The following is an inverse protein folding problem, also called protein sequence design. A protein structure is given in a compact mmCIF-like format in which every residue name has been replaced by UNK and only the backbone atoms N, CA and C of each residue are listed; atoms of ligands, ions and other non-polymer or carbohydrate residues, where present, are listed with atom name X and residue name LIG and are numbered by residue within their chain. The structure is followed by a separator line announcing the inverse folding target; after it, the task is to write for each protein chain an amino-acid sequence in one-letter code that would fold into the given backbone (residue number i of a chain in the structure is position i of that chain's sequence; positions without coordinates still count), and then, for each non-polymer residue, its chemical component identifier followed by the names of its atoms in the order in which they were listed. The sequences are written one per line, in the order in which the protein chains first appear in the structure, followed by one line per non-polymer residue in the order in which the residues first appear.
data_IF_572886601936
#
_entry.id   IF_572886601936
#
_cell.length_a   1.000
_cell.length_b   1.000
_cell.length_c   1.000
_cell.angle_alpha   90.00
_cell.angle_beta   90.00
_cell.angle_gamma   90.00
#
_symmetry.space_group_name_H-M   'P 1'
#
loop_
_entity.id
_entity.type
_entity.pdbx_description
1 polymer ?
#
# COMPACT_ATOMS: atom_id res chain seq x y z
N UNK A 1 -7.74 -45.71 100.52
CA UNK A 1 -6.53 -45.71 99.40
C UNK A 1 -6.90 -45.26 98.36
N UNK A 2 -6.18 -45.17 97.25
CA UNK A 2 -7.03 -45.13 95.50
C UNK A 2 -7.96 -43.85 95.04
N UNK A 3 -7.10 -42.76 95.64
CA UNK A 3 -7.41 -40.93 94.98
C UNK A 3 -6.16 -40.22 94.55
N UNK A 4 -5.29 -40.51 94.62
CA UNK A 4 -4.19 -39.51 94.85
C UNK A 4 -3.25 -39.74 92.79
N UNK A 5 -3.52 -41.13 92.64
CA UNK A 5 -2.50 -41.65 91.63
C UNK A 5 -3.27 -41.22 90.50
N UNK A 6 -4.05 -40.67 89.75
CA UNK A 6 -4.51 -40.50 89.32
C UNK A 6 -4.66 -38.87 88.23
N UNK A 7 -4.37 -38.32 89.11
CA UNK A 7 -4.11 -36.79 88.35
C UNK A 7 -2.68 -36.49 87.91
N UNK A 8 -1.73 -37.51 88.38
CA UNK A 8 0.03 -37.59 88.29
C UNK A 8 0.20 -38.18 86.80
N UNK A 9 -1.29 -39.26 86.67
CA UNK A 9 -1.08 -40.00 85.20
C UNK A 9 -1.60 -39.13 83.85
N UNK A 10 -2.87 -38.07 84.29
CA UNK A 10 -2.83 -37.14 83.38
C UNK A 10 -2.68 -36.10 83.02
N UNK A 11 -1.42 -35.74 83.66
CA UNK A 11 -0.98 -34.72 83.57
C UNK A 11 0.36 -35.37 83.02
N UNK A 12 0.98 -36.44 83.07
CA UNK A 12 1.93 -37.18 82.46
C UNK A 12 1.63 -37.09 81.17
N UNK A 13 0.43 -37.72 80.37
CA UNK A 13 -0.38 -37.94 79.03
C UNK A 13 -0.23 -37.00 78.32
N UNK A 14 -0.97 -35.89 79.01
CA UNK A 14 -1.10 -34.27 78.88
C UNK A 14 0.35 -33.49 78.15
N UNK A 15 1.63 -33.46 78.66
CA UNK A 15 2.94 -33.35 78.50
C UNK A 15 3.52 -33.62 77.15
N UNK A 16 3.06 -35.15 77.20
CA UNK A 16 3.64 -35.76 76.02
C UNK A 16 2.98 -35.37 74.69
N UNK A 17 1.74 -34.90 74.82
CA UNK A 17 0.82 -35.10 73.55
C UNK A 17 1.46 -33.51 73.23
N UNK A 18 2.20 -32.50 73.65
CA UNK A 18 2.50 -31.21 73.50
C UNK A 18 4.24 -31.38 72.95
N UNK A 19 4.86 -32.50 72.86
CA UNK A 19 5.83 -32.88 72.66
C UNK A 19 5.99 -33.27 71.06
N UNK A 20 4.81 -33.90 70.72
CA UNK A 20 5.07 -34.70 69.48
C UNK A 20 4.36 -33.89 68.35
N UNK A 21 4.51 -32.52 67.84
CA UNK A 21 4.64 -31.92 66.48
C UNK A 21 5.50 -30.53 66.46
N UNK A 22 6.49 -31.24 65.92
CA UNK A 22 7.80 -31.04 65.23
C UNK A 22 7.35 -31.73 63.90
N UNK A 23 7.16 -30.78 62.83
CA UNK A 23 6.93 -31.51 61.45
C UNK A 23 8.59 -30.94 61.00
N UNK A 24 9.10 -32.12 61.68
CA UNK A 24 10.15 -32.73 60.75
C UNK A 24 10.55 -33.04 59.40
N UNK A 25 9.05 -32.83 58.72
CA UNK A 25 9.18 -33.12 57.40
C UNK A 25 8.56 -31.61 56.44
N UNK A 26 9.30 -30.82 57.17
CA UNK A 26 9.64 -29.51 55.95
C UNK A 26 11.23 -29.78 56.02
N UNK A 27 11.61 -30.36 55.34
CA UNK A 27 13.03 -29.93 54.69
C UNK A 27 12.95 -28.36 54.52
N UNK A 28 14.57 -28.09 55.30
CA UNK A 28 14.93 -26.85 55.11
C UNK A 28 15.15 -26.86 53.57
N UNK A 29 14.34 -24.90 53.48
CA UNK A 29 14.48 -24.87 51.92
C UNK A 29 16.06 -24.52 51.38
N UNK A 30 16.25 -25.14 50.20
CA UNK A 30 17.39 -25.40 49.68
C UNK A 30 17.89 -23.67 49.25
N UNK A 31 18.96 -23.10 49.34
CA UNK A 31 19.21 -21.79 48.85
C UNK A 31 19.25 -21.82 47.70
N UNK A 32 18.41 -21.02 47.27
CA UNK A 32 18.27 -20.58 45.84
C UNK A 32 19.14 -20.56 44.39
N UNK A 33 19.48 -21.24 43.27
CA UNK A 33 20.40 -21.50 42.48
C UNK A 33 19.79 -20.37 41.60
N UNK A 34 20.77 -20.13 40.61
CA UNK A 34 20.64 -19.47 39.40
C UNK A 34 20.45 -19.94 38.32
N UNK A 35 19.40 -19.66 37.35
CA UNK A 35 18.70 -20.20 36.47
C UNK A 35 19.68 -20.52 35.50
N UNK A 36 19.67 -21.31 34.01
CA UNK A 36 20.61 -21.09 33.08
C UNK A 36 20.34 -21.26 31.43
N UNK A 37 20.03 -20.38 30.82
CA UNK A 37 19.79 -20.20 29.17
C UNK A 37 20.14 -20.86 28.10
N UNK A 38 19.42 -21.36 27.40
CA UNK A 38 19.82 -21.75 26.00
C UNK A 38 19.15 -21.04 24.07
N UNK A 39 20.27 -20.90 23.77
CA UNK A 39 19.66 -20.37 22.31
C UNK A 39 19.69 -21.98 21.53
N UNK A 40 18.52 -21.94 20.55
CA UNK A 40 18.28 -23.70 19.91
C UNK A 40 19.20 -23.75 18.87
N UNK A 41 20.75 -22.79 18.72
CA UNK A 41 21.54 -23.12 18.30
C UNK A 41 22.95 -22.26 18.88
N UNK A 42 24.18 -22.59 18.60
CA UNK A 42 24.90 -21.66 19.25
C UNK A 42 25.87 -20.97 18.78
N UNK A 43 25.79 -20.96 17.20
CA UNK A 43 26.28 -20.29 16.27
C UNK A 43 25.49 -20.37 14.91
N UNK A 44 25.78 -19.18 13.88
CA UNK A 44 24.94 -19.28 12.75
C UNK A 44 26.14 -19.01 12.26
N UNK A 45 26.34 -20.01 11.05
CA UNK A 45 27.57 -19.90 9.99
C UNK A 45 27.04 -19.35 8.99
N UNK A 46 26.35 -18.14 8.37
CA UNK A 46 26.06 -17.37 7.62
C UNK A 46 26.71 -16.38 7.07
N UNK A 47 27.50 -16.56 5.55
CA UNK A 47 28.20 -15.56 4.87
C UNK A 47 27.52 -14.95 3.87
N UNK A 48 28.19 -14.06 3.58
CA UNK A 48 28.15 -13.35 2.16
C UNK A 48 26.74 -13.21 1.32
N UNK A 49 26.02 -13.81 0.49
CA UNK A 49 24.64 -13.96 -0.32
C UNK A 49 23.65 -14.54 0.99
N UNK A 50 24.15 -15.66 1.50
CA UNK A 50 23.17 -16.75 2.40
C UNK A 50 22.96 -16.39 3.86
N UNK A 51 23.37 -15.40 4.30
CA UNK A 51 23.31 -14.42 5.26
C UNK A 51 21.60 -14.16 5.48
N UNK A 52 20.93 -13.76 7.03
CA UNK A 52 20.02 -14.01 7.28
C UNK A 52 19.28 -12.85 6.77
N UNK A 53 17.25 -12.73 6.59
CA UNK A 53 17.06 -11.66 5.99
C UNK A 53 16.76 -10.51 7.22
N UNK A 54 15.92 -9.71 7.31
CA UNK A 54 16.43 -8.56 8.53
C UNK A 54 15.19 -8.98 9.20
N UNK A 55 14.27 -10.17 8.71
CA UNK A 55 12.90 -10.75 9.63
C UNK A 55 13.33 -12.04 10.32
N UNK A 56 13.99 -12.22 11.42
CA UNK A 56 13.69 -13.39 11.87
C UNK A 56 13.14 -13.85 13.32
N UNK A 57 12.67 -15.44 13.07
CA UNK A 57 12.17 -15.41 14.35
C UNK A 57 13.16 -16.77 15.30
N UNK A 58 13.06 -16.28 16.69
CA UNK A 58 14.62 -16.66 17.42
C UNK A 58 13.53 -17.50 18.56
N UNK A 59 14.01 -18.89 19.14
CA UNK A 59 13.37 -19.33 20.35
C UNK A 59 14.74 -19.64 20.85
N UNK A 60 14.12 -19.89 22.11
CA UNK A 60 15.26 -20.06 23.13
C UNK A 60 14.39 -21.03 24.23
N UNK A 61 14.94 -21.82 25.43
CA UNK A 61 14.80 -21.74 26.45
C UNK A 61 15.69 -21.96 27.62
N UNK A 62 15.45 -21.77 28.91
CA UNK A 62 15.39 -22.12 30.06
C UNK A 62 15.01 -23.18 31.15
N UNK A 63 16.55 -23.52 31.82
CA UNK A 63 16.15 -24.31 33.14
C UNK A 63 16.92 -23.60 34.07
N UNK A 64 16.02 -24.26 35.66
CA UNK A 64 15.97 -23.42 36.71
C UNK A 64 16.18 -24.75 37.50
N UNK A 65 17.78 -24.90 38.18
CA UNK A 65 18.12 -26.43 38.50
C UNK A 65 17.67 -27.04 40.19
N UNK A 66 16.57 -25.55 40.54
CA UNK A 66 15.87 -25.61 41.73
C UNK A 66 14.36 -25.11 41.97
N UNK A 67 13.81 -25.02 40.66
CA UNK A 67 12.66 -24.53 40.76
C UNK A 67 11.82 -24.07 38.69
N UNK A 68 11.34 -22.79 38.53
CA UNK A 68 11.11 -22.71 37.45
C UNK A 68 11.28 -21.43 36.83
N UNK A 69 11.91 -21.04 35.64
CA UNK A 69 11.73 -20.13 34.90
C UNK A 69 10.48 -19.28 35.46
N UNK A 70 10.48 -18.12 35.93
CA UNK A 70 9.38 -17.09 35.72
C UNK A 70 9.13 -16.45 34.54
N UNK A 71 10.25 -16.00 33.84
CA UNK A 71 10.35 -14.81 32.41
C UNK A 71 11.86 -14.89 31.96
N UNK A 72 12.00 -14.60 30.61
CA UNK A 72 13.02 -13.90 30.02
C UNK A 72 13.65 -12.82 29.75
N UNK A 73 14.40 -12.17 30.09
CA UNK A 73 15.51 -10.83 30.10
C UNK A 73 15.68 -11.10 28.55
N UNK A 74 15.32 -9.86 27.40
CA UNK A 74 16.30 -10.35 26.23
C UNK A 74 16.56 -9.03 25.64
N UNK A 75 17.79 -9.04 24.84
CA UNK A 75 17.81 -7.20 24.63
C UNK A 75 18.90 -7.84 22.64
N UNK A 76 18.49 -6.99 21.95
CA UNK A 76 19.17 -7.47 20.34
C UNK A 76 19.42 -6.23 19.69
N UNK A 77 20.86 -6.17 19.13
CA UNK A 77 21.33 -5.12 18.61
C UNK A 77 22.27 -5.40 17.92
N UNK A 78 22.94 -3.99 17.27
CA UNK A 78 23.94 -3.80 16.35
C UNK A 78 25.54 -4.47 17.54
N UNK A 79 26.40 -5.18 16.85
CA UNK A 79 27.35 -5.84 17.53
C UNK A 79 28.37 -4.15 17.70
N UNK A 80 29.22 -4.06 18.29
CA UNK A 80 29.39 -4.98 19.94
C UNK A 80 27.58 -4.37 20.44
N UNK A 81 27.35 -5.16 21.59
CA UNK A 81 25.73 -4.82 22.03
C UNK A 81 25.84 -3.55 23.07
N UNK A 82 25.79 -1.99 22.94
CA UNK A 82 26.34 -1.39 23.94
C UNK A 82 25.08 -0.60 24.31
N UNK A 83 24.57 -0.50 25.67
CA UNK A 83 23.67 0.31 26.06
C UNK A 83 21.82 0.02 25.90
N UNK A 84 22.29 -1.09 25.03
CA UNK A 84 20.55 -1.57 25.21
C UNK A 84 19.89 -2.06 25.83
N UNK A 85 18.45 -1.83 26.36
CA UNK A 85 17.92 -1.57 27.53
C UNK A 85 17.55 -3.34 27.57
N UNK A 86 17.23 -4.03 28.47
CA UNK A 86 16.44 -5.38 28.43
C UNK A 86 14.78 -5.68 28.52
N UNK A 87 14.22 -6.27 27.70
CA UNK A 87 13.30 -6.41 27.47
C UNK A 87 12.69 -7.57 27.88
N UNK A 88 11.58 -8.00 28.67
CA UNK A 88 11.38 -9.00 28.89
C UNK A 88 10.17 -9.56 28.10
N UNK A 89 9.95 -10.53 28.33
CA UNK A 89 8.94 -11.98 28.12
C UNK A 89 8.71 -13.52 28.67
N UNK A 90 7.66 -14.10 28.98
CA UNK A 90 7.50 -15.12 29.02
C UNK A 90 7.21 -16.61 28.13
N UNK A 91 7.31 -15.80 26.55
CA UNK A 91 7.67 -16.62 25.73
C UNK A 91 8.89 -17.00 25.53
N UNK A 92 9.23 -18.35 24.80
CA UNK A 92 9.67 -18.92 24.52
C UNK A 92 10.48 -18.38 23.08
N UNK A 93 9.69 -17.77 22.28
CA UNK A 93 9.99 -17.55 21.27
C UNK A 93 9.66 -16.16 20.68
N UNK A 94 10.58 -15.54 19.56
CA UNK A 94 9.82 -14.13 19.19
C UNK A 94 9.83 -13.85 17.72
N UNK A 95 9.36 -13.02 17.26
CA UNK A 95 9.28 -12.48 15.39
C UNK A 95 10.51 -11.34 16.27
N UNK A 96 11.48 -10.98 15.55
CA UNK A 96 12.13 -10.02 15.44
C UNK A 96 12.54 -9.33 14.08
N UNK A 97 11.81 -8.17 14.05
CA UNK A 97 12.78 -6.67 13.09
C UNK A 97 13.97 -6.22 12.97
N UNK A 98 14.86 -6.43 12.11
CA UNK A 98 15.92 -5.86 12.36
C UNK A 98 16.43 -5.17 11.36
N UNK A 99 16.30 -3.73 11.71
CA UNK A 99 16.65 -2.78 10.41
C UNK A 99 18.00 -2.37 10.54
N UNK A 100 18.37 -2.98 9.29
CA UNK A 100 20.12 -2.22 9.20
C UNK A 100 19.87 -0.72 9.13
N UNK A 101 21.36 -0.33 9.67
CA UNK A 101 21.82 1.40 9.08
C UNK A 101 22.13 1.54 8.16
N UNK A 102 21.31 2.79 7.75
CA UNK A 102 21.57 3.16 6.27
C UNK A 102 23.14 3.30 6.01
N UNK A 103 22.96 2.58 4.54
CA UNK A 103 24.17 1.93 3.92
C UNK A 103 24.72 0.63 3.40
N UNK A 104 25.09 -0.05 4.77
CA UNK A 104 25.52 -1.03 4.40
C UNK A 104 24.62 -2.29 4.49
N UNK A 105 24.76 -3.14 3.02
CA UNK A 105 23.09 -4.27 2.97
C UNK A 105 23.47 -5.55 4.04
N UNK A 106 24.57 -5.14 4.56
CA UNK A 106 25.07 -6.35 5.62
C UNK A 106 25.04 -5.98 7.33
N UNK A 107 25.01 -6.40 7.91
CA UNK A 107 25.13 -6.36 9.81
C UNK A 107 25.21 -7.16 10.19
N UNK A 108 25.93 -7.74 11.40
CA UNK A 108 26.14 -8.28 12.70
C UNK A 108 25.33 -8.06 13.49
N UNK A 109 23.74 -8.54 14.29
CA UNK A 109 23.82 -8.21 15.08
C UNK A 109 23.63 -9.44 16.16
N UNK A 110 23.65 -8.94 17.45
CA UNK A 110 23.99 -9.70 18.80
C UNK A 110 22.61 -9.69 19.64
N UNK A 111 22.31 -10.95 19.87
CA UNK A 111 21.39 -11.39 20.51
C UNK A 111 21.49 -11.83 21.78
N UNK A 112 21.24 -11.56 23.43
CA UNK A 112 21.45 -11.66 24.56
C UNK A 112 20.27 -11.92 25.08
N UNK A 113 20.15 -13.48 25.25
CA UNK A 113 18.69 -13.55 26.57
C UNK A 113 19.57 -14.36 27.63
N UNK A 114 18.44 -14.56 28.89
CA UNK A 114 18.95 -14.37 30.18
C UNK A 114 17.58 -15.14 30.67
N UNK A 115 17.10 -16.43 31.62
CA UNK A 115 16.54 -16.69 32.17
C UNK A 115 16.40 -15.82 33.76
N UNK A 116 15.00 -15.49 34.17
CA UNK A 116 15.07 -15.31 35.49
C UNK A 116 14.35 -16.30 36.37
N UNK A 117 14.29 -16.33 37.57
CA UNK A 117 13.59 -17.39 38.29
C UNK A 117 12.37 -16.48 39.30
N UNK A 118 11.57 -17.46 39.73
CA UNK A 118 10.48 -16.85 40.72
C UNK A 118 11.24 -15.89 42.08
N UNK A 119 12.56 -16.47 42.34
CA UNK A 119 12.97 -15.12 43.26
C UNK A 119 13.70 -13.73 42.83
N UNK A 120 13.73 -14.02 41.60
CA UNK A 120 14.52 -13.03 40.63
C UNK A 120 15.65 -12.80 40.61
N UNK A 121 16.60 -14.29 41.05
CA UNK A 121 17.72 -14.35 40.20
C UNK A 121 17.94 -15.05 38.70
N UNK A 122 18.98 -13.46 38.57
CA UNK A 122 19.06 -14.24 36.35
C UNK A 122 20.23 -14.65 36.38
N UNK A 123 19.97 -15.46 34.88
CA UNK A 123 21.51 -16.32 34.59
C UNK A 123 22.38 -15.90 34.40
N UNK A 124 23.59 -15.83 34.84
CA UNK A 124 25.03 -15.01 35.18
C UNK A 124 25.67 -15.19 33.98
N UNK A 125 24.99 -16.32 32.97
CA UNK A 125 25.94 -16.00 32.23
C UNK A 125 24.63 -16.21 30.33
N UNK A 126 24.18 -14.80 30.32
CA UNK A 126 23.55 -14.74 29.45
C UNK A 126 24.03 -15.59 27.55
N UNK A 127 22.65 -16.51 27.17
CA UNK A 127 22.79 -17.32 25.72
C UNK A 127 23.00 -15.91 24.66
N UNK A 128 24.16 -15.79 24.21
CA UNK A 128 24.53 -15.33 23.29
C UNK A 128 24.42 -15.83 21.48
N UNK A 129 23.74 -15.02 20.81
CA UNK A 129 23.58 -15.27 19.12
C UNK A 129 24.45 -14.76 18.70
N UNK A 130 25.14 -14.25 17.40
CA UNK A 130 25.15 -13.64 16.15
C UNK A 130 24.51 -13.94 15.28
N UNK A 131 23.82 -12.87 14.84
CA UNK A 131 22.78 -12.59 13.67
C UNK A 131 23.40 -12.07 12.42
N UNK A 132 24.04 -12.64 11.33
CA UNK A 132 24.62 -11.99 10.02
C UNK A 132 23.37 -11.84 9.15
N UNK A 133 22.83 -10.73 9.54
CA UNK A 133 21.93 -10.56 8.75
C UNK A 133 22.05 -9.32 7.35
N UNK A 134 21.47 -9.87 6.44
CA UNK A 134 21.65 -9.16 5.11
C UNK A 134 20.16 -8.22 4.70
N UNK A 135 20.38 -7.36 4.05
CA UNK A 135 18.96 -6.77 3.41
C UNK A 135 19.47 -7.03 2.39
N UNK A 136 18.11 -6.85 1.17
CA UNK A 136 17.73 -7.33 0.01
C UNK A 136 17.23 -6.02 -0.14
N UNK A 137 17.51 -5.21 -1.28
CA UNK A 137 17.03 -4.30 -2.09
C UNK A 137 15.44 -4.70 -2.61
N UNK A 138 14.26 -3.62 -2.22
CA UNK A 138 12.91 -3.42 -2.53
C UNK A 138 12.74 -4.10 -4.34
N UNK A 139 11.91 -4.29 -4.83
CA UNK A 139 11.62 -4.37 -5.83
C UNK A 139 10.09 -3.63 -6.33
N UNK A 140 9.92 -2.43 -7.01
CA UNK A 140 8.55 -2.40 -7.75
C UNK A 140 8.56 -2.36 -9.13
N UNK A 141 7.04 -2.76 -9.16
CA UNK A 141 6.31 -2.52 -10.85
C UNK A 141 5.66 -1.63 -11.21
N UNK A 142 4.96 -1.67 -12.29
CA UNK A 142 3.77 -0.95 -12.68
C UNK A 142 2.82 -1.78 -12.93
N UNK A 143 1.75 -2.08 -12.68
CA UNK A 143 0.33 -2.91 -12.73
C UNK A 143 -0.05 -2.11 -13.79
N UNK A 144 -0.32 -2.65 -14.99
CA UNK A 144 -1.38 -2.30 -15.94
C UNK A 144 -2.51 -3.31 -16.16
N UNK A 145 -3.65 -3.17 -16.54
CA UNK A 145 -4.54 -4.06 -16.48
C UNK A 145 -4.60 -5.05 -17.56
N UNK A 146 -4.82 -6.15 -17.61
CA UNK A 146 -4.07 -7.33 -18.06
C UNK A 146 -4.08 -7.35 -19.49
N UNK A 147 -3.69 -7.70 -20.67
CA UNK A 147 -4.13 -7.48 -22.05
C UNK A 147 -5.71 -8.97 -22.12
N UNK A 148 -6.54 -8.68 -22.47
CA UNK A 148 -7.18 -9.37 -22.93
C UNK A 148 -8.36 -10.00 -21.53
N UNK A 149 -9.65 -10.03 -21.72
CA UNK A 149 -10.76 -10.67 -20.98
C UNK A 149 -11.45 -9.51 -19.94
N UNK A 150 -10.98 -8.02 -19.85
CA UNK A 150 -11.80 -6.93 -19.34
C UNK A 150 -12.22 -6.17 -20.31
N UNK A 151 -13.62 -5.40 -20.88
CA UNK A 151 -13.54 -4.20 -21.15
C UNK A 151 -12.49 -2.70 -21.29
N UNK A 152 -11.82 -3.34 -20.35
CA UNK A 152 -10.63 -1.80 -19.88
C UNK A 152 -9.40 -2.87 -20.10
N UNK A 153 -9.29 -3.79 -20.67
CA UNK A 153 -8.29 -4.43 -20.97
C UNK A 153 -7.20 -3.63 -21.63
N UNK A 154 -5.89 -3.36 -20.79
CA UNK A 154 -4.46 -3.15 -21.73
C UNK A 154 -4.71 -1.32 -21.52
N UNK A 155 -5.76 -1.12 -20.86
CA UNK A 155 -6.08 0.52 -20.58
C UNK A 155 -5.15 0.80 -19.90
N UNK A 156 -3.92 1.93 -20.81
CA UNK A 156 -3.27 3.02 -20.11
C UNK A 156 -2.81 3.84 -21.58
N UNK A 157 -3.41 5.14 -21.41
CA UNK A 157 -3.45 6.01 -22.52
C UNK A 157 -2.20 6.29 -23.48
N UNK A 158 -2.30 6.38 -24.54
CA UNK A 158 -1.17 6.76 -25.60
C UNK A 158 -1.13 8.39 -25.66
N UNK A 159 -2.23 8.84 -25.21
CA UNK A 159 -2.65 10.57 -25.25
C UNK A 159 -3.64 10.92 -24.03
N UNK A 160 -3.14 11.95 -23.36
CA UNK A 160 -4.25 12.02 -22.07
C UNK A 160 -4.18 13.58 -22.18
N UNK A 161 -5.13 13.78 -21.76
CA UNK A 161 -5.06 16.00 -20.97
C UNK A 161 -4.04 15.75 -20.16
N UNK A 162 -3.66 16.59 -19.44
CA UNK A 162 -2.53 16.96 -18.17
C UNK A 162 -2.95 16.52 -17.05
N UNK A 163 -3.93 15.29 -16.90
CA UNK A 163 -3.90 14.22 -16.12
C UNK A 163 -3.58 12.68 -16.20
N UNK A 164 -2.85 12.20 -15.80
CA UNK A 164 -2.03 11.04 -15.60
C UNK A 164 -2.42 10.23 -13.86
N UNK A 165 -3.03 8.54 -14.08
CA UNK A 165 -3.24 8.04 -13.21
C UNK A 165 -1.97 6.82 -13.60
N UNK A 166 -1.45 6.04 -12.38
CA UNK A 166 -0.49 4.96 -11.98
C UNK A 166 -0.92 4.18 -10.80
N UNK A 167 -0.34 3.18 -11.28
CA UNK A 167 -0.51 1.69 -10.24
C UNK A 167 0.73 1.50 -9.93
N UNK A 168 0.71 0.68 -9.09
CA UNK A 168 2.19 -0.37 -8.99
C UNK A 168 1.72 -1.46 -8.06
N UNK A 169 3.14 -2.40 -7.70
CA UNK A 169 3.06 -3.00 -6.62
C UNK A 169 4.63 -3.11 -6.11
N UNK A 170 4.69 -2.89 -5.27
CA UNK A 170 6.37 -3.20 -4.27
C UNK A 170 6.22 -4.39 -4.21
N UNK A 171 7.65 -4.63 -3.61
CA UNK A 171 7.69 -6.04 -2.76
C UNK A 171 9.34 -6.30 -2.38
N UNK A 172 9.18 -7.08 -1.34
CA UNK A 172 10.67 -7.10 -0.78
C UNK A 172 10.66 -8.49 -0.01
N UNK A 173 11.76 -9.05 -0.36
CA UNK A 173 12.40 -10.41 0.21
C UNK A 173 12.12 -10.45 1.49
N UNK A 174 12.71 -9.13 2.17
CA UNK A 174 12.72 -9.17 3.49
C UNK A 174 11.42 -8.95 4.46
N UNK A 175 10.17 -9.32 3.52
CA UNK A 175 9.01 -8.93 3.69
C UNK A 175 8.45 -7.69 3.13
N UNK A 176 6.97 -7.33 2.50
CA UNK A 176 7.03 -6.59 1.72
C UNK A 176 6.38 -5.42 2.98
N UNK A 177 5.98 -5.26 3.70
CA UNK A 177 6.01 -4.21 5.03
C UNK A 177 7.36 -3.71 5.51
N UNK A 178 8.46 -3.94 4.90
CA UNK A 178 10.01 -3.48 5.15
C UNK A 178 10.23 -2.00 3.92
N UNK A 179 8.93 -1.98 3.39
CA UNK A 179 9.22 -0.91 2.15
C UNK A 179 8.83 0.20 2.77
N UNK A 180 9.14 1.18 3.13
CA UNK A 180 9.06 2.39 3.73
C UNK A 180 8.68 3.40 2.88
N UNK A 181 8.42 3.53 1.63
CA UNK A 181 7.99 4.79 0.88
C UNK A 181 8.46 4.36 -0.87
N UNK A 182 7.71 4.84 -1.65
CA UNK A 182 8.04 4.32 -2.75
C UNK A 182 8.15 6.48 -3.37
N UNK A 183 9.53 6.13 -4.35
CA UNK A 183 10.14 7.55 -4.69
C UNK A 183 9.74 7.31 -6.15
N UNK A 184 9.10 9.09 -6.38
CA UNK A 184 8.80 9.40 -8.27
C UNK A 184 9.67 10.54 -8.65
N UNK A 185 9.92 10.31 -9.53
CA UNK A 185 10.14 11.40 -10.59
C UNK A 185 9.66 11.27 -12.05
N UNK A 186 9.73 12.53 -12.67
CA UNK A 186 9.14 12.90 -14.12
C UNK A 186 10.22 12.95 -15.33
N UNK A 187 10.02 12.18 -16.36
CA UNK A 187 10.72 12.68 -17.04
C UNK A 187 12.36 12.04 -17.06
N UNK A 188 12.91 12.21 -16.19
CA UNK A 188 14.64 13.05 -15.60
C UNK A 188 14.62 12.25 -14.55
N UNK A 189 15.46 10.93 -13.96
CA UNK A 189 15.85 10.34 -12.94
C UNK A 189 17.62 11.17 -12.34
N UNK A 190 18.23 11.83 -12.82
CA UNK A 190 18.62 12.75 -12.60
C UNK A 190 18.58 14.04 -12.17
N UNK A 191 17.99 14.56 -11.81
CA UNK A 191 17.14 15.45 -11.17
C UNK A 191 16.61 15.30 -9.78
N UNK A 192 17.37 15.91 -9.15
CA UNK A 192 16.88 15.89 -7.31
C UNK A 192 15.85 16.56 -6.83
N UNK A 193 14.53 16.50 -8.24
CA UNK A 193 12.99 16.85 -7.88
C UNK A 193 12.16 15.73 -7.89
N UNK A 194 12.23 14.45 -6.89
CA UNK A 194 11.42 13.78 -6.29
C UNK A 194 10.30 14.05 -5.37
N UNK A 195 9.38 12.82 -5.46
CA UNK A 195 8.53 12.95 -4.86
C UNK A 195 8.30 12.05 -3.85
N UNK A 196 8.20 11.70 -2.63
CA UNK A 196 7.89 10.26 -1.85
C UNK A 196 6.64 10.26 -1.62
N UNK A 197 6.23 8.95 -1.68
CA UNK A 197 4.49 8.35 -1.45
C UNK A 197 5.04 7.20 -0.21
N UNK A 198 3.96 7.33 0.48
CA UNK A 198 4.22 6.31 2.00
C UNK A 198 3.84 4.95 1.25
N UNK A 199 4.62 3.78 1.75
CA UNK A 199 3.86 2.63 0.94
C UNK A 199 2.77 1.88 1.51
N UNK A 200 1.92 2.65 2.14
CA UNK A 200 0.50 2.33 2.02
C UNK A 200 0.02 2.66 0.97
N UNK A 201 0.29 3.52 0.03
CA UNK A 201 -0.17 3.71 -1.55
C UNK A 201 0.76 3.22 -2.01
N UNK A 202 -0.31 2.35 -3.26
CA UNK A 202 -0.16 1.53 -4.20
C UNK A 202 -0.52 2.65 -5.83
N UNK A 203 -1.08 3.57 -5.73
CA UNK A 203 -1.38 4.94 -6.65
C UNK A 203 -1.20 6.24 -6.74
N UNK A 204 -1.38 6.60 -7.36
CA UNK A 204 -0.97 7.84 -7.64
C UNK A 204 -2.04 8.54 -9.22
N UNK A 205 -2.17 9.60 -8.79
CA UNK A 205 -3.13 10.48 -9.76
C UNK A 205 -2.04 11.81 -9.70
N UNK A 206 -1.14 11.77 -10.90
CA UNK A 206 -0.72 13.48 -11.49
C UNK A 206 -1.73 13.92 -12.38
N UNK A 207 -1.57 15.85 -11.73
CA UNK A 207 -2.72 16.53 -12.11
C UNK A 207 -1.86 17.72 -12.25
N UNK A 208 -1.67 18.18 -13.66
CA UNK A 208 -0.67 19.80 -13.91
C UNK A 208 -1.77 20.99 -13.52
N UNK A 209 -1.89 21.68 -12.96
CA UNK A 209 -2.13 22.79 -13.29
C UNK A 209 -1.78 23.53 -14.66
N UNK A 210 -2.47 24.52 -15.41
CA UNK A 210 -2.25 24.79 -16.29
C UNK A 210 -1.18 26.44 -16.31
N UNK A 211 -0.25 26.32 -17.17
CA UNK A 211 0.79 27.49 -16.62
C UNK A 211 1.76 27.43 -15.33
N UNK A 212 1.78 26.22 -14.95
CA UNK A 212 2.65 26.17 -13.50
C UNK A 212 3.83 25.72 -13.17
N UNK A 213 4.06 25.34 -14.42
CA UNK A 213 5.15 23.78 -14.47
C UNK A 213 5.25 22.70 -13.37
N UNK A 214 4.05 22.35 -12.48
CA UNK A 214 4.21 21.81 -11.41
C UNK A 214 2.73 20.87 -11.79
N UNK A 215 3.05 19.79 -11.36
CA UNK A 215 2.33 18.52 -11.32
C UNK A 215 1.74 18.10 -9.54
N UNK A 216 0.19 18.88 -9.51
CA UNK A 216 -0.25 17.98 -8.16
C UNK A 216 -0.62 16.59 -8.25
N UNK A 217 0.04 16.01 -6.95
CA UNK A 217 -0.12 14.51 -6.93
C UNK A 217 -0.76 14.04 -5.87
N UNK A 218 -2.12 13.64 -6.28
CA UNK A 218 -3.03 12.78 -5.03
C UNK A 218 -2.80 11.09 -4.98
N UNK A 219 -3.05 10.78 -3.50
CA UNK A 219 -2.52 9.74 -3.38
C UNK A 219 -3.73 8.90 -3.21
N UNK A 220 -4.05 7.76 -2.82
CA UNK A 220 -4.55 7.01 -2.24
C UNK A 220 -6.25 6.87 -2.13
N UNK A 221 -7.62 6.93 -1.83
CA UNK A 221 -8.62 7.07 -2.12
C UNK A 221 -9.18 8.68 -1.97
N UNK A 222 -8.90 9.39 -1.11
CA UNK A 222 -8.91 10.79 -0.59
C UNK A 222 -8.72 11.70 -2.21
N UNK A 223 -9.42 12.87 -2.58
CA UNK A 223 -8.69 14.10 -3.09
C UNK A 223 -8.10 15.22 -2.71
N UNK A 224 -7.05 14.43 -2.02
CA UNK A 224 -6.50 15.83 -0.67
C UNK A 224 -4.87 15.58 -1.70
N UNK A 225 -4.59 16.62 -2.36
CA UNK A 225 -3.22 16.37 -2.95
C UNK A 225 -1.88 16.56 -2.15
N UNK A 226 -1.29 16.27 -2.10
CA UNK A 226 0.05 15.91 -1.53
C UNK A 226 0.80 17.37 -1.56
N UNK A 227 1.80 17.69 -0.18
CA UNK A 227 1.87 19.41 -0.02
C UNK A 227 3.30 19.16 -1.29
N UNK A 228 3.93 18.45 -1.55
CA UNK A 228 4.86 18.67 -2.59
C UNK A 228 4.30 18.21 -4.12
N UNK A 229 4.82 19.09 -4.93
CA UNK A 229 4.46 19.09 -6.14
C UNK A 229 5.73 18.42 -7.23
N UNK A 230 5.58 18.02 -8.30
CA UNK A 230 6.81 17.65 -9.03
C UNK A 230 6.28 17.94 -10.04
N UNK A 231 7.51 18.93 -10.36
CA UNK A 231 7.70 19.43 -11.92
C UNK A 231 8.46 18.20 -12.92
N UNK A 232 8.74 18.97 -14.27
CA UNK A 232 9.55 17.95 -15.12
C UNK A 232 8.84 17.44 -16.54
N UNK A 233 7.44 17.74 -16.38
CA UNK A 233 6.06 17.51 -17.18
C UNK A 233 6.38 18.34 -18.68
N UNK A 234 6.83 17.78 -19.66
CA UNK A 234 6.42 17.65 -20.98
C UNK A 234 5.21 18.07 -21.74
N UNK A 235 4.99 19.41 -21.68
CA UNK A 235 3.72 19.55 -22.62
C UNK A 235 3.67 19.37 -23.77
N UNK A 236 2.57 18.80 -24.67
CA UNK A 236 2.77 18.24 -25.89
C UNK A 236 4.06 17.51 -26.67
N UNK A 237 4.37 16.82 -25.28
CA UNK A 237 5.22 15.68 -25.76
C UNK A 237 4.82 14.62 -24.89
N UNK A 238 5.76 13.10 -25.34
CA UNK A 238 6.18 12.36 -24.58
C UNK A 238 6.17 12.24 -23.08
N UNK A 239 5.63 11.77 -21.95
CA UNK A 239 6.12 11.62 -20.51
C UNK A 239 6.38 10.06 -20.34
N UNK A 240 6.97 10.23 -19.30
CA UNK A 240 7.66 8.77 -18.68
C UNK A 240 7.20 8.82 -17.18
N UNK A 241 6.82 8.56 -16.50
CA UNK A 241 6.65 8.56 -14.88
C UNK A 241 8.18 7.20 -14.33
N UNK A 242 8.82 7.73 -13.95
CA UNK A 242 9.88 6.43 -13.10
C UNK A 242 9.63 6.51 -11.41
N UNK A 243 9.79 5.28 -11.27
CA UNK A 243 9.62 4.96 -9.45
C UNK A 243 10.22 3.98 -9.06
N UNK A 244 11.07 4.02 -8.04
CA UNK A 244 11.77 3.04 -7.21
C UNK A 244 11.18 3.12 -5.48
N UNK A 245 11.60 1.80 -5.21
CA UNK A 245 10.82 1.45 -3.86
C UNK A 245 12.27 1.49 -3.14
N UNK A 246 11.95 2.18 -1.71
CA UNK A 246 13.10 2.43 -0.57
C UNK A 246 12.70 2.14 0.53
N UNK A 247 13.33 0.97 1.16
CA UNK A 247 12.89 0.12 2.50
C UNK A 247 13.62 1.01 3.93
N UNK A 248 13.59 0.45 4.64
CA UNK A 248 13.78 0.94 5.86
C UNK A 248 15.26 0.85 6.57
N UNK A 249 16.00 0.29 5.86
CA UNK A 249 17.57 0.26 5.79
C UNK A 249 17.72 1.77 4.83
N UNK A 250 16.79 1.92 4.05
CA UNK A 250 17.24 3.34 3.22
C UNK A 250 17.88 2.37 1.90
N UNK A 251 17.73 1.48 1.49
CA UNK A 251 18.21 0.70 0.55
C UNK A 251 17.26 0.59 -0.77
N UNK A 252 17.49 1.45 -1.97
CA UNK A 252 16.43 1.97 -2.96
C UNK A 252 16.24 0.85 -4.30
N UNK A 253 15.46 0.46 -4.44
CA UNK A 253 15.32 -0.15 -6.17
C UNK A 253 15.92 0.63 -7.12
N UNK A 254 16.10 -0.47 -8.01
CA UNK A 254 16.58 0.53 -9.72
C UNK A 254 15.33 1.11 -10.09
N UNK A 255 15.89 2.41 -10.98
CA UNK A 255 14.50 2.89 -11.31
C UNK A 255 13.95 2.22 -12.38
N UNK A 256 12.40 2.25 -12.31
CA UNK A 256 11.38 1.60 -12.81
C UNK A 256 10.39 2.45 -13.85
N UNK A 257 10.30 2.26 -15.26
CA UNK A 257 9.85 3.35 -16.10
C UNK A 257 8.67 2.45 -15.98
N UNK A 258 7.07 4.02 -16.53
CA UNK A 258 5.93 3.74 -16.98
C UNK A 258 5.98 3.58 -18.45
N UNK A 259 5.16 3.07 -19.24
CA UNK A 259 4.77 3.41 -20.52
C UNK A 259 5.15 4.67 -20.69
N UNK A 260 5.27 4.74 -22.07
CA UNK A 260 5.15 6.36 -22.40
C UNK A 260 3.52 6.72 -22.62
N UNK A 261 3.20 8.25 -22.13
CA UNK A 261 2.05 8.87 -22.66
C UNK A 261 2.58 10.27 -22.99
N UNK A 262 1.68 10.75 -24.67
CA UNK A 262 2.02 12.18 -24.81
C UNK A 262 0.84 12.79 -24.19
N UNK A 263 1.05 14.05 -23.37
CA UNK A 263 0.63 14.72 -23.11
C UNK A 263 0.34 16.03 -24.01
N UNK A 264 -1.11 16.17 -24.22
CA UNK A 264 -1.57 17.14 -24.88
C UNK A 264 -1.95 18.46 -23.84
N UNK A 265 -2.02 19.75 -24.42
CA UNK A 265 -2.62 20.79 -23.83
C UNK A 265 -4.07 20.53 -24.06
N UNK A 266 -4.70 20.67 -22.90
CA UNK A 266 -6.37 20.56 -22.64
C UNK A 266 -6.62 21.71 -22.27
N UNK A 267 -6.69 22.85 -23.26
CA UNK A 267 -7.22 24.49 -23.46
C UNK A 267 -8.42 24.74 -23.33
N UNK A 268 -9.45 23.82 -24.50
CA UNK A 268 -10.19 24.14 -25.07
C UNK A 268 -11.76 24.32 -23.67
N UNK A 269 -12.39 24.88 -23.94
CA UNK A 269 -13.52 24.69 -23.07
C UNK A 269 -14.64 23.61 -23.34
N UNK A 270 -14.74 23.36 -24.43
CA UNK A 270 -15.73 22.21 -24.69
C UNK A 270 -15.36 21.03 -25.05
N UNK A 271 -15.37 19.89 -24.79
CA UNK A 271 -14.98 18.49 -24.87
C UNK A 271 -16.22 17.78 -26.02
N UNK A 272 -15.39 17.23 -26.74
CA UNK A 272 -16.33 15.73 -27.82
C UNK A 272 -15.64 14.58 -27.24
N UNK A 273 -16.52 14.40 -26.78
CA UNK A 273 -16.43 12.55 -25.80
C UNK A 273 -17.29 11.94 -27.13
N UNK A 274 -16.26 11.23 -27.63
CA UNK A 274 -16.54 10.45 -28.52
C UNK A 274 -16.47 8.76 -28.18
N UNK A 275 -17.62 8.30 -27.79
CA UNK A 275 -17.78 6.53 -27.42
C UNK A 275 -17.93 5.41 -28.86
N UNK A 276 -18.10 6.15 -29.74
CA UNK A 276 -17.72 5.52 -30.68
C UNK A 276 -16.54 4.62 -30.95
N UNK A 277 -16.48 3.48 -31.09
CA UNK A 277 -15.25 2.64 -31.26
C UNK A 277 -14.66 2.59 -32.92
N UNK A 278 -13.40 1.54 -32.98
CA UNK A 278 -13.41 0.99 -34.30
C UNK A 278 -14.40 0.05 -35.14
N UNK A 279 -15.54 0.75 -35.67
CA UNK A 279 -16.77 0.62 -36.36
C UNK A 279 -16.55 -0.34 -37.62
N UNK A 280 -16.71 -1.49 -38.07
CA UNK A 280 -16.67 -1.58 -39.09
C UNK A 280 -17.77 -1.27 -40.09
N UNK A 281 -19.01 -0.30 -39.71
CA UNK A 281 -19.46 0.73 -40.81
C UNK A 281 -18.78 1.86 -41.24
N UNK A 282 -18.34 2.38 -42.12
CA UNK A 282 -17.57 3.51 -42.63
C UNK A 282 -17.53 4.60 -41.57
N UNK A 283 -19.73 5.02 -41.73
CA UNK A 283 -20.08 6.00 -41.20
C UNK A 283 -20.58 6.23 -39.90
N UNK A 284 -20.22 5.39 -38.74
CA UNK A 284 -20.59 4.88 -37.89
C UNK A 284 -19.10 4.56 -37.29
N UNK A 285 -17.92 5.48 -37.74
CA UNK A 285 -16.35 4.80 -37.36
C UNK A 285 -16.04 6.35 -36.48
N UNK A 286 -15.23 5.82 -35.66
CA UNK A 286 -14.67 7.08 -34.90
C UNK A 286 -14.39 8.27 -35.68
N UNK A 287 -13.08 8.02 -36.75
CA UNK A 287 -12.75 8.97 -37.47
C UNK A 287 -13.95 9.62 -37.99
N UNK A 288 -14.82 9.15 -38.72
CA UNK A 288 -15.53 9.54 -39.49
C UNK A 288 -16.74 10.30 -38.61
N UNK A 289 -17.11 9.96 -37.28
CA UNK A 289 -17.83 10.93 -36.91
C UNK A 289 -17.05 12.06 -35.90
N UNK A 290 -15.78 12.07 -35.42
CA UNK A 290 -15.00 12.62 -35.18
C UNK A 290 -14.72 14.19 -36.11
N UNK A 291 -14.50 13.78 -37.42
CA UNK A 291 -14.53 15.01 -38.39
C UNK A 291 -16.15 15.70 -38.57
N UNK A 292 -17.46 14.75 -38.64
CA UNK A 292 -18.64 15.51 -38.86
C UNK A 292 -18.66 16.10 -37.86
N UNK A 293 -19.19 15.92 -36.72
CA UNK A 293 -19.04 16.53 -35.43
C UNK A 293 -18.33 17.92 -35.21
N UNK A 294 -16.68 17.84 -35.47
CA UNK A 294 -16.26 18.67 -35.60
C UNK A 294 -16.42 19.92 -36.44
N UNK A 295 -16.83 19.55 -37.78
CA UNK A 295 -17.07 20.38 -38.61
C UNK A 295 -18.42 21.11 -38.23
N UNK A 296 -19.32 20.46 -38.15
CA UNK A 296 -20.90 21.18 -37.38
C UNK A 296 -20.39 21.72 -35.79
N UNK A 297 -19.67 21.25 -35.15
CA UNK A 297 -18.73 23.10 -34.11
C UNK A 297 -18.79 23.62 -34.44
N UNK A 298 -17.31 23.70 -35.49
CA UNK A 298 -16.93 25.34 -36.49
C UNK A 298 -18.01 25.53 -36.95
N UNK A 299 -18.84 24.97 -37.62
CA UNK A 299 -20.21 25.99 -38.52
C UNK A 299 -21.02 26.74 -37.07
N UNK A 300 -21.04 26.32 -36.07
CA UNK A 300 -21.71 27.13 -35.05
C UNK A 300 -21.20 28.01 -34.55
N UNK A 301 -19.37 28.13 -34.62
CA UNK A 301 -19.00 28.78 -34.01
C UNK A 301 -17.89 28.45 -32.76
N UNK A 302 -18.00 27.32 -32.66
CA UNK A 302 -16.68 26.59 -31.69
C UNK A 302 -15.71 26.38 -31.92
N UNK A 303 -15.18 27.29 -32.19
CA UNK A 303 -13.35 27.08 -32.29
C UNK A 303 -12.69 26.98 -31.43
N UNK A 304 -11.68 25.57 -31.79
CA UNK A 304 -11.19 25.12 -30.06
C UNK A 304 -11.58 24.07 -29.39
N UNK A 305 -12.26 22.85 -30.24
CA UNK A 305 -12.76 21.70 -29.65
C UNK A 305 -11.65 20.97 -29.04
N UNK A 306 -12.01 20.39 -27.96
CA UNK A 306 -10.80 19.29 -27.59
C UNK A 306 -11.82 17.66 -27.56
N UNK A 307 -10.97 16.93 -28.47
CA UNK A 307 -11.94 15.83 -28.61
C UNK A 307 -11.33 14.34 -27.54
N UNK A 308 -12.19 13.58 -26.84
CA UNK A 308 -11.51 12.53 -25.82
C UNK A 308 -12.58 10.97 -26.63
N UNK A 309 -11.57 10.08 -27.25
CA UNK A 309 -11.77 9.34 -28.15
C UNK A 309 -12.27 8.10 -27.22
N UNK A 310 -13.01 7.81 -26.34
CA UNK A 310 -13.20 6.57 -25.46
C UNK A 310 -12.75 5.22 -25.77
N UNK A 311 -13.42 4.65 -26.65
CA UNK A 311 -12.79 3.63 -27.59
C UNK A 311 -12.47 3.21 -28.46
N UNK A 312 -11.71 4.23 -29.29
CA UNK A 312 -10.60 3.67 -30.02
C UNK A 312 -9.72 3.09 -29.65
N UNK A 313 -8.82 2.34 -30.63
CA UNK A 313 -7.88 1.34 -30.32
C UNK A 313 -7.14 1.13 -31.52
N UNK A 314 -6.06 1.07 -30.82
CA UNK A 314 -4.61 0.53 -31.42
C UNK A 314 -4.32 -0.56 -31.63
N UNK A 315 -4.22 -1.98 -32.40
CA UNK A 315 -4.41 -3.34 -31.70
C UNK A 315 -5.08 -3.83 -30.46
N UNK A 316 -4.52 -4.22 -29.51
CA UNK A 316 -5.55 -4.08 -28.18
C UNK A 316 -5.62 -2.87 -27.49
N UNK A 317 -4.76 -1.95 -27.59
CA UNK A 317 -5.09 -0.97 -26.39
C UNK A 317 -5.78 0.58 -26.69
N UNK A 318 -6.53 0.72 -25.75
CA UNK A 318 -7.34 1.75 -25.71
C UNK A 318 -5.99 3.25 -25.73
N UNK A 319 -6.85 4.08 -27.33
CA UNK A 319 -5.87 5.26 -27.11
C UNK A 319 -5.46 6.87 -26.30
N UNK A 320 -6.89 6.48 -25.67
CA UNK A 320 -7.50 7.81 -24.49
C UNK A 320 -7.87 7.41 -23.37
N UNK A 321 -8.63 6.38 -23.24
CA UNK A 321 -9.36 5.45 -21.90
C UNK A 321 -8.08 5.43 -20.63
N UNK A 322 -8.94 6.55 -19.84
CA UNK A 322 -8.12 6.61 -18.79
C UNK A 322 -8.44 4.95 -17.32
N UNK A 323 -7.30 4.60 -17.45
CA UNK A 323 -6.64 3.33 -16.00
C UNK A 323 -7.78 3.53 -15.06
N UNK A 324 -8.47 4.67 -14.44
CA UNK A 324 -9.61 4.49 -13.43
C UNK A 324 -10.66 6.10 -13.76
N UNK A 325 -12.04 6.15 -12.93
CA UNK A 325 -13.45 6.64 -13.32
C UNK A 325 -12.66 8.35 -12.46
N UNK A 326 -11.52 7.99 -11.44
CA UNK A 326 -11.34 9.72 -10.87
C UNK A 326 -10.63 9.87 -11.46
N UNK A 327 -9.00 9.67 -12.48
CA UNK A 327 -8.50 10.13 -13.38
C UNK A 327 -9.57 10.73 -14.93
N UNK A 328 -10.28 10.08 -15.32
CA UNK A 328 -11.49 10.46 -15.97
C UNK A 328 -12.49 11.61 -15.61
N UNK A 329 -12.84 11.53 -14.72
CA UNK A 329 -13.43 12.85 -14.09
C UNK A 329 -13.06 14.67 -13.77
N UNK A 330 -11.43 13.65 -13.27
CA UNK A 330 -10.74 15.19 -13.15
C UNK A 330 -10.34 15.47 -14.92
N UNK A 331 -10.10 14.92 -15.66
CA UNK A 331 -10.47 15.26 -17.40
C UNK A 331 -11.42 15.97 -17.66
N UNK A 332 -12.51 15.44 -17.33
CA UNK A 332 -13.55 15.80 -17.51
C UNK A 332 -14.05 16.90 -16.91
N UNK A 333 -13.80 17.25 -15.37
CA UNK A 333 -13.67 18.55 -14.44
C UNK A 333 -13.12 19.87 -15.27
N UNK A 334 -12.25 19.50 -16.59
CA UNK A 334 -11.34 20.99 -17.10
C UNK A 334 -11.99 21.33 -18.01
N UNK A 335 -13.35 21.03 -18.31
CA UNK A 335 -14.41 21.14 -19.73
C UNK A 335 -15.27 21.81 -18.86
N UNK A 336 -15.97 23.17 -19.29
CA UNK A 336 -17.10 23.83 -18.90
C UNK A 336 -18.47 23.03 -19.68
N UNK A 337 -18.09 22.50 -20.92
CA UNK A 337 -19.09 22.35 -21.72
C UNK A 337 -18.64 20.85 -22.09
N UNK A 338 -19.36 19.66 -22.39
CA UNK A 338 -19.41 18.16 -22.46
C UNK A 338 -20.42 17.86 -23.93
N UNK A 339 -19.99 17.61 -25.10
CA UNK A 339 -20.89 17.07 -26.19
C UNK A 339 -20.69 15.59 -25.94
N UNK A 340 -21.32 14.81 -25.56
CA UNK A 340 -20.80 13.07 -25.34
C UNK A 340 -21.94 12.46 -26.68
N UNK A 341 -21.55 12.30 -27.64
CA UNK A 341 -21.97 10.95 -28.59
C UNK A 341 -21.32 9.71 -28.53
N UNK A 342 -22.73 8.57 -28.43
CA UNK A 342 -22.53 7.45 -28.15
C UNK A 342 -23.51 6.39 -28.72
N UNK A 343 -22.49 4.98 -29.53
CA UNK A 343 -23.62 4.40 -30.18
C UNK A 343 -24.64 3.47 -29.26
N UNK A 344 -24.67 3.74 -27.66
CA UNK A 344 -25.58 2.75 -27.17
C UNK A 344 -25.60 3.59 -25.73
N UNK A 345 -27.07 4.02 -25.28
CA UNK A 345 -27.35 4.61 -24.66
C UNK A 345 -27.25 4.41 -22.74
N UNK A 346 -27.70 3.00 -22.53
CA UNK A 346 -27.04 2.56 -21.59
C UNK A 346 -25.54 2.32 -21.04
N UNK A 347 -25.01 2.15 -21.54
CA UNK A 347 -23.43 2.18 -21.79
C UNK A 347 -23.04 3.80 -21.46
N UNK A 348 -23.77 4.64 -22.15
CA UNK A 348 -23.03 6.12 -21.93
C UNK A 348 -24.17 6.29 -20.29
N UNK A 349 -24.79 6.00 -20.23
CA UNK A 349 -25.44 6.37 -18.57
C UNK A 349 -24.51 5.57 -17.48
N UNK A 350 -24.09 4.59 -17.71
CA UNK A 350 -23.57 3.81 -16.90
C UNK A 350 -21.79 4.74 -16.45
N UNK A 351 -21.14 5.32 -17.87
CA UNK A 351 -19.57 5.83 -17.80
C UNK A 351 -20.00 7.10 -17.64
N UNK A 352 -20.81 7.76 -17.88
CA UNK A 352 -21.78 9.13 -17.38
C UNK A 352 -21.67 9.61 -15.91
N UNK A 353 -22.68 8.66 -15.32
CA UNK A 353 -23.13 8.23 -14.37
C UNK A 353 -21.58 8.33 -12.83
N UNK A 354 -20.51 8.31 -13.17
CA UNK A 354 -19.13 7.86 -12.59
C UNK A 354 -17.88 9.26 -13.08
N UNK A 355 -18.33 9.78 -14.50
CA UNK A 355 -17.27 10.67 -14.57
C UNK A 355 -17.85 12.11 -14.42
N UNK A 356 -19.01 12.36 -14.54
CA UNK A 356 -19.38 13.76 -14.83
C UNK A 356 -19.65 14.24 -13.53
N UNK A 357 -19.79 13.94 -12.18
CA UNK A 357 -19.46 14.67 -11.03
C UNK A 357 -19.16 15.79 -11.11
N UNK A 358 -17.62 16.35 -11.00
CA UNK A 358 -16.96 17.15 -11.57
C UNK A 358 -17.46 18.45 -12.04
N UNK A 359 -17.74 18.20 -13.23
CA UNK A 359 -18.46 18.96 -14.53
C UNK A 359 -19.39 19.54 -13.82
N UNK A 360 -20.36 18.57 -13.55
CA UNK A 360 -21.91 18.97 -12.74
C UNK A 360 -21.89 19.76 -11.53
N UNK A 361 -20.95 19.60 -10.71
CA UNK A 361 -20.68 20.33 -9.75
C UNK A 361 -19.88 21.66 -9.83
N UNK A 362 -19.13 21.65 -10.65
CA UNK A 362 -18.49 22.85 -11.07
C UNK A 362 -19.38 23.99 -11.91
N UNK A 363 -21.34 23.61 -12.24
CA UNK A 363 -22.37 24.16 -13.17
C UNK A 363 -21.48 23.87 -14.39
N UNK A 364 -21.14 22.95 -14.93
CA UNK A 364 -20.92 22.93 -16.25
C UNK A 364 -22.19 22.06 -16.90
N UNK A 365 -22.15 22.01 -18.68
CA UNK A 365 -23.01 21.62 -19.38
C UNK A 365 -22.98 20.19 -19.58
N UNK A 366 -23.97 19.23 -20.17
CA UNK A 366 -23.73 18.31 -20.68
C UNK A 366 -24.68 17.98 -21.46
N UNK A 367 -24.48 17.75 -23.08
CA UNK A 367 -25.54 17.14 -24.14
C UNK A 367 -24.97 15.88 -24.72
N UNK A 368 -26.01 14.61 -24.19
CA UNK A 368 -25.65 13.53 -24.09
C UNK A 368 -26.45 12.98 -25.60
N UNK A 369 -26.04 12.90 -26.54
CA UNK A 369 -26.19 11.88 -27.79
C UNK A 369 -26.14 10.78 -28.04
N UNK A 370 -26.93 9.94 -27.47
CA UNK A 370 -26.61 8.32 -28.12
C UNK A 370 -28.25 7.69 -28.37
N UNK A 371 -27.68 6.81 -28.83
CA UNK A 371 -28.76 5.85 -29.70
C UNK A 371 -29.30 4.69 -28.56
N UNK A 372 -30.24 4.92 -28.45
CA UNK A 372 -31.54 4.11 -27.43
C UNK A 372 -32.33 2.84 -28.32
N UNK A 373 -32.70 1.59 -28.02
CA UNK A 373 -32.89 0.90 -28.59
C UNK A 373 -34.60 0.48 -28.59
N UNK A 374 -35.41 0.18 -29.32
CA UNK A 374 -36.42 -0.33 -29.33
C UNK A 374 -37.50 -0.35 -28.03
N UNK A 375 -38.10 0.87 -27.34
CA UNK A 375 -38.66 0.61 -25.43
C UNK A 375 -37.95 0.72 -24.39
N UNK A 376 -36.93 1.22 -24.78
CA UNK A 376 -36.11 2.23 -23.71
C UNK A 376 -36.86 3.94 -23.96
N UNK A 377 -37.78 4.13 -22.75
CA UNK A 377 -38.49 4.82 -22.59
C UNK A 377 -37.78 6.14 -22.22
N UNK A 378 -38.24 7.10 -23.10
CA UNK A 378 -38.02 8.42 -22.70
C UNK A 378 -37.78 8.99 -21.68
N UNK A 379 -39.12 8.16 -20.51
CA UNK A 379 -39.62 8.84 -18.95
C UNK A 379 -39.54 7.55 -18.20
N UNK A 380 -38.32 7.01 -18.14
CA UNK A 380 -38.13 5.63 -16.79
C UNK A 380 -37.42 6.68 -15.64
N UNK A 381 -38.13 6.03 -14.58
CA UNK A 381 -38.29 6.74 -13.39
C UNK A 381 -36.22 6.66 -12.75
N UNK A 382 -36.03 5.66 -13.53
CA UNK A 382 -34.24 5.60 -13.56
C UNK A 382 -33.70 7.01 -14.04
N UNK A 383 -34.53 8.13 -14.67
CA UNK A 383 -34.42 9.08 -14.99
C UNK A 383 -34.50 9.80 -13.55
N UNK A 384 -35.22 9.86 -12.91
CA UNK A 384 -35.35 10.72 -11.62
C UNK A 384 -34.37 10.58 -10.86
N UNK A 385 -33.26 9.78 -10.62
CA UNK A 385 -31.77 9.62 -9.85
C UNK A 385 -30.84 10.28 -10.95
N UNK A 386 -30.98 10.97 -11.90
CA UNK A 386 -29.75 10.83 -13.23
C UNK A 386 -30.13 12.37 -12.93
N UNK A 387 -28.41 13.09 -13.41
CA UNK A 387 -28.63 15.01 -13.91
C UNK A 387 -29.66 14.97 -14.98
N UNK A 388 -29.99 14.21 -15.41
CA UNK A 388 -30.41 14.46 -16.79
C UNK A 388 -31.78 16.22 -16.66
N UNK A 389 -31.73 17.25 -17.36
CA UNK A 389 -32.53 18.09 -17.04
C UNK A 389 -33.44 18.04 -18.14
N UNK A 390 -33.23 17.25 -19.44
CA UNK A 390 -34.27 17.17 -20.65
C UNK A 390 -33.84 15.66 -21.44
N UNK A 391 -34.99 15.44 -21.84
CA UNK A 391 -34.52 14.37 -22.96
C UNK A 391 -35.23 15.08 -24.19
N UNK A 392 -34.68 14.56 -25.25
CA UNK A 392 -35.75 14.90 -26.68
C UNK A 392 -35.39 13.61 -27.51
N UNK A 393 -36.21 13.24 -27.83
CA UNK A 393 -36.22 12.28 -28.78
C UNK A 393 -36.14 12.73 -30.31
N UNK A 394 -35.35 12.20 -31.33
CA UNK A 394 -35.31 12.92 -32.49
C UNK A 394 -35.37 11.47 -33.74
N UNK A 395 -36.76 11.76 -33.97
CA UNK A 395 -37.19 10.79 -35.11
C UNK A 395 -36.14 10.64 -36.38
N UNK A 396 -36.40 9.43 -36.52
CA UNK A 396 -35.31 8.50 -37.42
C UNK A 396 -35.60 8.90 -38.46
#
# INVERSE_FOLDING_TARGET
MWKRNLTLIGLGCLLQILASCRSEWMGDLLPNQAPETYAVVDSIQRSGPDRLPTSVQLHWWGLDPDGVVDHYDFRVGLRPLVNQPWAWTRANDTLVRLNLPPGPDTADFELQIRAVDLAGATDPEPARLILPLRNTAPQVSFTYNPDGGSPLAGAFPLVSCPVLGYRWQGVDSDGDSTILYYEICLNDTLSNDTVRINSAYTECILEWANNSGLCQIYVGPNDLPLAKRLGGLLENDTNRLYIRAVDQSLSASPWVVSRPTKVKSCVASLLLVNAYGNDPNPTLNVDTLSLRYKAWLDSLGFGGVEELRLFQKIGNRYTQLSVNNRVQARIFGRFGRILWIAPDFDLAMQFSSRTLGNVLSQGGHVLLAAKADAGTPAWTPAYESSPIDSVQEIPA
#
